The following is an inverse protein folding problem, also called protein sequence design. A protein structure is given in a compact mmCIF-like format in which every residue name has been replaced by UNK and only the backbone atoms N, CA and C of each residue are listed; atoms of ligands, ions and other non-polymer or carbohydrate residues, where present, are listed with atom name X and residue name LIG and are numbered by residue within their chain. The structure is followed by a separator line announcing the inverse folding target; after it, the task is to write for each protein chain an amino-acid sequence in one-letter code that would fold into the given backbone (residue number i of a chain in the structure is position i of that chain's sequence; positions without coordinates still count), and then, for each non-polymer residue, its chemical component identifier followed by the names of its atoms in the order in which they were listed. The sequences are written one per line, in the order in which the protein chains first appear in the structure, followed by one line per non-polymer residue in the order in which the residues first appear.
data_IF_691064252482
#
_entry.id   IF_691064252482
#
_cell.length_a   1.000
_cell.length_b   1.000
_cell.length_c   1.000
_cell.angle_alpha   90.00
_cell.angle_beta   90.00
_cell.angle_gamma   90.00
#
_symmetry.space_group_name_H-M   'P 1'
#
loop_
_entity.id
_entity.type
_entity.pdbx_description
1 polymer ?
#
# COMPACT_ATOMS: atom_id res chain seq x y z
N UNK A 1 -40.00 -21.58 5.26
CA UNK A 1 -38.88 -21.65 4.86
C UNK A 1 -37.69 -20.47 5.74
N UNK A 2 -36.62 -20.87 6.00
CA UNK A 2 -36.31 -19.85 7.10
C UNK A 2 -35.21 -19.48 5.68
N UNK A 3 -35.09 -17.90 5.37
CA UNK A 3 -33.66 -17.60 4.93
C UNK A 3 -32.42 -18.19 5.72
N UNK A 4 -31.53 -18.46 4.97
CA UNK A 4 -30.17 -18.50 5.29
C UNK A 4 -29.83 -17.07 5.08
N UNK A 5 -29.09 -16.84 6.13
CA UNK A 5 -28.17 -15.27 6.59
C UNK A 5 -27.31 -15.95 5.68
N UNK A 6 -27.02 -15.19 4.82
CA UNK A 6 -25.55 -14.67 4.29
C UNK A 6 -24.68 -14.82 4.92
N UNK A 7 -23.31 -15.31 4.61
CA UNK A 7 -22.44 -15.48 5.70
C UNK A 7 -21.65 -13.82 5.44
N UNK A 8 -21.44 -12.77 6.65
CA UNK A 8 -21.25 -11.67 6.59
C UNK A 8 -20.04 -11.64 5.89
N UNK A 9 -19.24 -10.80 5.20
CA UNK A 9 -18.05 -10.43 4.51
C UNK A 9 -16.81 -11.07 5.83
N UNK A 10 -15.71 -11.19 5.55
CA UNK A 10 -14.48 -11.52 6.50
C UNK A 10 -13.96 -9.75 7.25
N UNK A 11 -14.08 -9.72 8.48
CA UNK A 11 -13.20 -8.69 8.69
C UNK A 11 -11.95 -8.46 9.13
N UNK A 12 -11.36 -7.43 9.62
CA UNK A 12 -10.41 -7.23 10.07
C UNK A 12 -10.15 -8.05 11.22
N UNK A 13 -10.82 -8.04 12.06
CA UNK A 13 -11.37 -8.77 14.02
C UNK A 13 -10.88 -10.13 13.08
N UNK A 14 -11.28 -10.84 12.13
CA UNK A 14 -11.49 -12.26 12.27
C UNK A 14 -9.48 -12.67 11.76
N UNK A 15 -9.51 -12.10 10.99
CA UNK A 15 -8.04 -11.87 10.71
C UNK A 15 -6.86 -11.40 12.19
N UNK A 16 -7.53 -10.63 12.53
CA UNK A 16 -6.77 -10.43 13.78
C UNK A 16 -6.68 -11.54 15.23
N UNK A 17 -7.94 -12.21 14.94
CA UNK A 17 -7.71 -13.68 15.99
C UNK A 17 -6.94 -14.95 15.43
N UNK A 18 -6.93 -15.17 14.01
CA UNK A 18 -6.31 -16.06 13.40
C UNK A 18 -4.64 -15.75 13.40
N UNK A 19 -4.21 -14.14 13.66
CA UNK A 19 -2.73 -13.62 13.55
C UNK A 19 -2.49 -13.85 15.06
N UNK A 20 -3.63 -14.19 16.30
CA UNK A 20 -3.29 -14.29 17.78
C UNK A 20 -2.48 -15.77 17.36
N UNK A 21 -2.46 -16.74 17.23
CA UNK A 21 -2.26 -17.87 17.46
C UNK A 21 -0.72 -17.96 16.76
N UNK A 22 0.21 -16.98 16.14
CA UNK A 22 0.94 -17.08 15.56
C UNK A 22 2.32 -17.17 16.13
N UNK A 23 3.23 -17.61 15.74
CA UNK A 23 4.17 -17.34 16.68
C UNK A 23 5.33 -16.14 15.76
N UNK A 24 6.62 -15.82 15.75
CA UNK A 24 7.22 -14.80 15.57
C UNK A 24 7.76 -15.44 14.00
N UNK A 25 7.98 -16.68 13.64
CA UNK A 25 8.79 -17.16 12.67
C UNK A 25 7.80 -17.43 11.64
N UNK A 26 6.72 -17.65 11.94
CA UNK A 26 4.82 -17.65 11.28
C UNK A 26 4.34 -15.99 10.96
N UNK A 27 4.65 -15.42 11.52
CA UNK A 27 4.59 -14.06 11.36
C UNK A 27 5.60 -13.71 10.43
N UNK A 28 6.86 -13.67 10.68
CA UNK A 28 7.45 -13.23 9.33
C UNK A 28 7.63 -13.73 7.93
N UNK A 29 7.08 -15.35 7.89
CA UNK A 29 7.19 -15.92 6.90
C UNK A 29 5.62 -15.37 5.61
N UNK A 30 4.75 -14.95 6.74
CA UNK A 30 3.59 -14.29 6.28
C UNK A 30 3.98 -12.85 5.88
N UNK A 31 4.37 -11.92 6.57
CA UNK A 31 5.56 -10.36 5.98
C UNK A 31 6.04 -10.98 4.81
N UNK A 32 6.96 -11.52 4.81
CA UNK A 32 7.43 -12.41 3.65
C UNK A 32 6.88 -12.16 2.02
N UNK A 33 5.55 -13.15 2.39
CA UNK A 33 5.10 -13.58 1.58
C UNK A 33 3.99 -12.61 1.01
N UNK A 34 3.38 -11.41 2.12
CA UNK A 34 2.53 -10.34 1.49
C UNK A 34 3.73 -9.46 0.63
N UNK A 35 4.86 -9.62 1.32
CA UNK A 35 5.57 -8.54 0.29
C UNK A 35 6.24 -9.33 -1.31
N UNK A 36 6.27 -10.72 -0.94
CA UNK A 36 6.68 -10.84 -2.32
C UNK A 36 5.14 -10.72 -3.39
N UNK A 37 3.86 -10.93 -2.33
CA UNK A 37 2.72 -10.94 -3.54
C UNK A 37 2.46 -9.53 -4.48
N UNK A 38 3.29 -8.30 -4.14
CA UNK A 38 2.87 -7.13 -4.28
C UNK A 38 3.45 -5.78 -4.03
N UNK A 39 4.06 -5.31 -5.03
CA UNK A 39 5.05 -3.97 -5.16
C UNK A 39 4.52 -3.39 -4.15
N UNK A 40 3.54 -2.89 -4.13
CA UNK A 40 2.76 -1.58 -3.02
C UNK A 40 3.26 -2.23 -2.12
N UNK A 41 3.11 -3.31 -1.18
CA UNK A 41 3.78 -3.58 -0.09
C UNK A 41 5.28 -3.91 0.05
N UNK A 42 6.22 -4.03 -0.89
CA UNK A 42 7.33 -3.69 -0.87
C UNK A 42 8.05 -2.17 -0.48
N UNK A 43 6.85 -1.16 -1.63
CA UNK A 43 7.24 0.24 -1.15
C UNK A 43 7.09 0.64 -0.14
N UNK A 44 5.79 -0.06 0.48
CA UNK A 44 5.48 0.49 2.11
C UNK A 44 7.03 0.24 3.06
N UNK A 45 6.95 -1.41 2.92
CA UNK A 45 8.03 -1.68 3.90
C UNK A 45 9.39 -1.38 3.72
N UNK A 46 9.61 -0.90 2.37
CA UNK A 46 11.22 -0.51 2.30
C UNK A 46 11.30 1.14 2.46
N UNK A 47 9.97 2.07 2.34
CA UNK A 47 9.77 3.55 3.38
C UNK A 47 9.73 3.15 4.80
N UNK A 48 8.98 2.34 5.16
CA UNK A 48 8.80 2.40 6.55
C UNK A 48 10.16 1.70 7.44
N UNK A 49 11.14 1.21 6.61
CA UNK A 49 12.20 0.63 7.13
C UNK A 49 13.55 1.40 6.65
N UNK A 50 13.09 2.61 6.02
CA UNK A 50 14.38 3.52 5.33
C UNK A 50 15.45 2.84 4.44
N UNK A 51 14.89 1.60 4.07
CA UNK A 51 15.85 0.66 3.03
C UNK A 51 15.81 1.24 1.45
N UNK A 52 15.62 2.24 1.28
CA UNK A 52 16.02 2.70 -0.25
C UNK A 52 16.40 4.07 0.06
N UNK A 53 17.37 4.38 -0.95
CA UNK A 53 18.64 5.24 -1.13
C UNK A 53 17.66 6.80 -1.51
N UNK A 54 16.49 6.94 -2.07
CA UNK A 54 15.43 7.55 -2.07
C UNK A 54 13.72 6.72 -2.04
N UNK A 55 13.42 7.20 -0.60
CA UNK A 55 11.74 6.89 -0.49
C UNK A 55 11.06 7.07 -1.12
N UNK A 56 11.34 8.23 -1.53
CA UNK A 56 9.94 9.22 -1.97
C UNK A 56 9.91 8.51 -3.86
N UNK A 57 10.63 8.22 -4.19
CA UNK A 57 11.04 8.31 -5.77
C UNK A 57 9.66 6.93 -6.32
N UNK A 58 9.33 6.01 -5.84
CA UNK A 58 8.33 5.17 -6.27
C UNK A 58 7.17 5.44 -6.11
N UNK A 59 7.06 6.80 -4.86
CA UNK A 59 5.43 6.72 -4.53
C UNK A 59 5.49 8.27 -6.12
N UNK A 60 6.04 9.13 -6.12
CA UNK A 60 6.59 10.18 -7.63
C UNK A 60 6.20 8.95 -8.40
N UNK A 61 6.70 7.81 -9.24
CA UNK A 61 6.75 7.39 -9.94
C UNK A 61 5.13 7.32 -10.26
N UNK A 62 4.52 6.45 -9.08
CA UNK A 62 2.84 6.03 -8.87
C UNK A 62 2.16 7.63 -8.82
N UNK A 63 2.53 8.63 -8.70
CA UNK A 63 1.81 9.74 -9.20
C UNK A 63 1.86 10.21 -10.27
N UNK A 64 3.23 10.49 -10.97
CA UNK A 64 3.05 10.40 -12.42
C UNK A 64 2.43 10.01 -13.18
N UNK A 65 2.53 8.36 -13.42
CA UNK A 65 2.16 7.57 -14.00
C UNK A 65 0.34 7.97 -14.06
N UNK A 66 -0.18 8.05 -13.10
CA UNK A 66 -1.65 8.28 -12.37
C UNK A 66 -1.95 9.87 -13.23
N UNK A 67 -1.06 10.64 -13.32
CA UNK A 67 -1.77 12.14 -13.52
C UNK A 67 -1.05 12.57 -14.78
N UNK A 68 -0.15 11.96 -15.42
CA UNK A 68 0.72 12.06 -16.75
C UNK A 68 0.71 10.82 -17.61
N UNK A 69 -0.36 10.18 -17.68
CA UNK A 69 -0.31 8.98 -18.61
C UNK A 69 0.64 9.07 -19.55
N UNK A 70 1.14 7.76 -20.26
CA UNK A 70 1.16 7.73 -21.46
C UNK A 70 0.58 7.32 -22.26
N UNK A 71 0.36 8.65 -23.45
CA UNK A 71 -1.10 8.37 -24.15
C UNK A 71 -0.83 7.47 -24.98
N UNK A 72 0.30 6.70 -25.69
CA UNK A 72 0.92 5.86 -26.58
C UNK A 72 0.41 4.22 -26.18
N UNK A 73 0.55 4.53 -24.49
CA UNK A 73 0.24 3.07 -23.95
C UNK A 73 -0.88 3.05 -23.41
N UNK A 74 -2.34 4.05 -24.03
CA UNK A 74 -3.96 4.15 -23.92
C UNK A 74 -3.79 4.11 -21.79
N UNK A 75 -3.16 4.34 -21.38
CA UNK A 75 -3.34 4.71 -19.66
C UNK A 75 -4.19 5.11 -19.38
N UNK A 76 -4.56 4.65 -18.32
CA UNK A 76 -6.21 5.29 -17.62
C UNK A 76 -5.50 6.31 -17.06
N UNK A 77 -5.86 7.36 -16.62
CA UNK A 77 -5.76 8.39 -15.66
C UNK A 77 -6.74 7.71 -14.21
N UNK A 78 -6.30 8.45 -12.76
CA UNK A 78 -6.97 8.31 -12.13
C UNK A 78 -6.27 9.17 -11.08
N UNK A 79 -6.99 10.03 -10.53
CA UNK A 79 -6.52 11.58 -9.68
C UNK A 79 -6.56 10.68 -7.96
N UNK A 80 -7.59 9.64 -8.04
CA UNK A 80 -7.96 9.15 -6.57
C UNK A 80 -6.69 8.07 -6.30
N UNK A 81 -5.74 7.26 -7.32
CA UNK A 81 -4.76 6.73 -7.46
C UNK A 81 -3.44 7.21 -7.16
N UNK A 82 -3.75 8.71 -7.58
CA UNK A 82 -2.48 9.75 -6.96
C UNK A 82 -2.58 10.05 -5.66
N UNK A 83 -3.53 10.60 -5.33
CA UNK A 83 -4.23 10.56 -3.49
C UNK A 83 -3.83 9.47 -2.93
N UNK A 84 -4.01 8.34 -3.32
CA UNK A 84 -3.72 7.29 -2.70
C UNK A 84 -2.41 6.78 -2.43
N UNK A 85 -1.23 7.14 -3.27
CA UNK A 85 -0.12 6.86 -3.31
C UNK A 85 0.67 8.00 -1.96
N UNK A 86 -0.14 9.22 -2.22
CA UNK A 86 0.08 10.15 -1.23
C UNK A 86 0.17 9.57 0.64
N UNK A 87 -1.26 9.41 0.54
CA UNK A 87 -1.83 8.28 1.97
C UNK A 87 -1.15 6.74 1.97
N UNK A 88 -0.80 6.21 1.07
CA UNK A 88 -0.39 5.22 1.34
C UNK A 88 1.51 5.37 1.76
N UNK A 89 2.25 6.23 1.51
CA UNK A 89 3.51 7.06 1.95
C UNK A 89 3.19 7.96 3.74
N UNK A 90 2.11 8.49 3.65
CA UNK A 90 1.70 9.19 5.19
C UNK A 90 1.69 7.68 6.00
N UNK A 91 1.20 6.52 5.90
CA UNK A 91 1.04 5.60 6.86
C UNK A 91 2.19 4.39 6.33
N UNK A 92 3.14 4.30 5.81
CA UNK A 92 4.52 4.02 5.68
C UNK A 92 5.15 5.05 6.76
N UNK A 93 5.63 6.31 6.73
CA UNK A 93 6.75 6.79 7.38
C UNK A 93 6.19 8.29 8.04
N UNK A 94 5.51 9.10 7.44
CA UNK A 94 4.62 10.14 7.16
C UNK A 94 5.45 11.59 7.95
N UNK A 95 6.47 11.77 7.57
CA UNK A 95 7.50 12.49 7.92
C UNK A 95 6.76 13.99 7.56
N UNK A 96 7.00 14.80 7.57
CA UNK A 96 6.66 16.17 7.13
C UNK A 96 7.38 16.60 6.17
N UNK A 97 8.59 16.41 5.63
CA UNK A 97 9.79 16.94 5.00
C UNK A 97 8.95 16.04 3.67
N UNK A 98 9.08 14.45 3.37
CA UNK A 98 8.21 13.50 2.49
C UNK A 98 6.67 14.12 2.27
N UNK A 99 6.29 13.93 2.95
CA UNK A 99 4.88 14.70 2.72
C UNK A 99 4.66 16.01 2.07
N UNK A 100 5.43 17.08 2.38
CA UNK A 100 5.78 17.82 1.68
C UNK A 100 5.77 18.21 0.48
N UNK A 101 6.87 17.53 -0.14
CA UNK A 101 7.15 16.84 -1.65
C UNK A 101 6.36 16.43 -2.60
N UNK A 102 6.09 15.45 -1.43
CA UNK A 102 5.06 14.45 -2.34
C UNK A 102 3.66 15.34 -2.92
N UNK A 103 3.44 16.14 -1.53
CA UNK A 103 2.13 17.22 -2.06
C UNK A 103 2.20 17.88 -3.04
N UNK A 104 4.01 18.76 -3.41
CA UNK A 104 4.04 19.59 -4.13
C UNK A 104 4.27 18.78 -5.49
N UNK A 105 4.93 17.91 -5.61
CA UNK A 105 4.46 17.00 -6.80
C UNK A 105 3.80 16.42 -7.61
N UNK A 106 2.82 16.13 -6.66
CA UNK A 106 1.11 16.13 -7.38
C UNK A 106 0.68 16.99 -8.10
#
# INVERSE_FOLDING_TARGET
MAKRKSKSQPTWTDVKAKLADFDRAALLGLIQSLYAAHKDNQTFLHARFGLAEDVLEPYKKTIDRWLWPDLLRRQDTSVSQAKRAISDYKKAVGDPEGLAELMVFY
#
